data_IF_006826604815
#
_entry.id   IF_006826604815
#
_cell.length_a   1.000
_cell.length_b   1.000
_cell.length_c   1.000
_cell.angle_alpha   90.00
_cell.angle_beta   90.00
_cell.angle_gamma   90.00
#
_symmetry.space_group_name_H-M   'P 1'
#
loop_
_entity.id
_entity.type
_entity.pdbx_description
1 polymer ?
#
# COMPACT_ATOMS: atom_id res chain seq x y z
N UNK A 1 -15.79 5.57 -5.00
CA UNK A 1 -14.97 6.19 -3.32
C UNK A 1 -13.87 5.93 -4.00
N UNK A 2 -13.00 6.76 -3.47
CA UNK A 2 -11.47 6.62 -3.48
C UNK A 2 -10.79 7.21 -2.14
N UNK A 3 -9.44 6.74 -2.16
CA UNK A 3 -9.03 7.50 -0.99
C UNK A 3 -8.52 7.02 0.26
N UNK A 4 -9.06 7.49 1.52
CA UNK A 4 -8.67 6.87 2.63
C UNK A 4 -9.29 5.56 2.69
N UNK A 5 -10.41 5.53 2.34
CA UNK A 5 -11.63 4.76 2.39
C UNK A 5 -11.40 3.13 1.89
N UNK A 6 -11.15 3.40 0.05
CA UNK A 6 -10.28 2.39 -0.31
C UNK A 6 -9.06 1.80 0.10
N UNK A 7 -8.33 2.78 0.54
CA UNK A 7 -6.83 2.01 0.91
C UNK A 7 -7.07 1.24 2.25
N UNK A 8 -7.99 1.56 3.19
CA UNK A 8 -8.04 0.86 4.33
C UNK A 8 -9.01 -0.64 4.43
N UNK A 9 -9.89 -0.50 3.06
CA UNK A 9 -10.47 -1.71 2.81
C UNK A 9 -9.31 -2.49 2.51
N UNK A 10 -8.49 -2.48 1.33
CA UNK A 10 -7.26 -2.88 0.83
C UNK A 10 -6.28 -3.55 2.02
N UNK A 11 -6.56 -2.46 3.01
CA UNK A 11 -5.63 -2.92 4.15
C UNK A 11 -5.99 -4.23 4.48
N UNK A 12 -7.34 -4.32 4.55
CA UNK A 12 -7.99 -5.50 5.47
C UNK A 12 -7.92 -6.33 4.95
N UNK A 13 -7.87 -6.57 3.63
CA UNK A 13 -7.58 -7.91 3.22
C UNK A 13 -6.54 -8.08 2.94
N UNK A 14 -5.47 -7.10 3.12
CA UNK A 14 -3.81 -7.23 3.35
C UNK A 14 -3.49 -8.21 4.44
N UNK A 15 -4.40 -8.13 5.93
CA UNK A 15 -4.49 -9.16 6.67
C UNK A 15 -4.86 -10.30 6.68
N UNK A 16 -5.44 -10.71 6.08
CA UNK A 16 -5.73 -12.05 5.36
C UNK A 16 -4.49 -12.99 4.91
N UNK A 17 -4.34 -14.05 5.62
CA UNK A 17 -3.12 -15.03 5.13
C UNK A 17 -3.31 -16.16 4.17
N UNK A 18 -4.74 -16.17 3.96
CA UNK A 18 -5.57 -17.36 2.94
C UNK A 18 -4.92 -16.84 1.74
N UNK A 19 -5.34 -15.73 1.15
CA UNK A 19 -5.39 -14.52 -0.14
C UNK A 19 -3.91 -14.06 -0.35
N UNK A 20 -4.05 -13.52 -2.09
CA UNK A 20 -2.98 -13.13 -1.85
C UNK A 20 -3.07 -11.76 -1.59
N UNK A 21 -1.60 -11.11 -1.48
CA UNK A 21 -1.71 -9.51 -1.20
C UNK A 21 -2.23 -8.72 -2.12
N UNK A 22 -3.82 -7.99 -2.00
CA UNK A 22 -3.79 -7.09 -2.89
C UNK A 22 -2.60 -6.00 -3.06
N UNK A 23 -2.83 -5.07 -4.50
CA UNK A 23 -2.13 -4.24 -4.41
C UNK A 23 -2.61 -2.74 -3.90
N UNK A 24 -1.79 -1.89 -3.23
CA UNK A 24 -2.61 -0.50 -2.80
C UNK A 24 -2.72 0.58 -4.04
N UNK A 25 -2.52 0.07 -5.15
CA UNK A 25 -2.75 1.08 -6.11
C UNK A 25 -4.46 1.27 -5.84
N UNK A 26 -4.91 2.16 -6.53
CA UNK A 26 -6.04 2.96 -6.62
C UNK A 26 -6.01 3.79 -7.79
N UNK A 27 -5.17 3.27 -8.80
CA UNK A 27 -4.72 4.60 -10.39
C UNK A 27 -4.86 5.73 -9.87
N UNK A 28 -3.90 6.08 -8.90
CA UNK A 28 -3.24 7.58 -8.39
C UNK A 28 -2.22 7.28 -8.53
N UNK A 29 -1.55 7.51 -9.56
CA UNK A 29 0.15 7.34 -9.59
C UNK A 29 0.96 8.65 -9.50
N UNK A 30 0.69 9.47 -8.35
CA UNK A 30 1.71 10.80 -8.45
C UNK A 30 2.47 10.47 -7.01
N UNK A 31 3.88 11.25 -7.81
CA UNK A 31 4.77 11.19 -6.24
C UNK A 31 4.88 12.69 -6.04
N UNK A 32 4.53 12.29 -4.49
CA UNK A 32 4.69 13.65 -3.76
C UNK A 32 6.10 14.13 -3.45
N UNK A 33 7.00 15.07 -4.38
CA UNK A 33 8.00 15.29 -4.13
C UNK A 33 8.67 15.97 -3.20
N UNK A 34 7.58 16.59 -2.16
CA UNK A 34 8.52 16.59 0.07
C UNK A 34 8.49 15.45 0.40
N UNK A 35 7.63 14.33 0.29
CA UNK A 35 7.53 12.96 0.68
C UNK A 35 7.95 11.56 0.47
N UNK A 36 8.21 11.68 -1.17
CA UNK A 36 8.83 10.68 -2.15
C UNK A 36 8.01 9.78 -1.97
N UNK A 37 6.26 9.67 -1.50
CA UNK A 37 5.73 9.14 -1.54
C UNK A 37 4.54 8.93 -2.44
N UNK A 38 3.98 7.96 -2.96
CA UNK A 38 2.40 8.01 -3.79
C UNK A 38 1.49 8.94 -3.53
N UNK A 39 0.76 9.58 -3.52
CA UNK A 39 -0.46 10.40 -2.69
C UNK A 39 -1.61 9.58 -2.58
N UNK A 40 -1.45 8.44 -3.55
CA UNK A 40 -2.69 7.69 -3.77
C UNK A 40 -2.30 6.02 -3.02
N UNK A 41 -1.11 5.62 -3.07
CA UNK A 41 -1.08 4.70 -1.97
C UNK A 41 -0.11 4.27 -1.05
N UNK A 42 1.06 5.50 -0.70
CA UNK A 42 1.61 6.12 0.39
C UNK A 42 3.19 5.44 0.15
N UNK A 43 3.16 4.56 -0.87
CA UNK A 43 4.37 3.55 -1.43
C UNK A 43 5.53 4.95 -2.11
N UNK A 44 6.89 4.53 -1.80
CA UNK A 44 7.89 5.03 -2.47
C UNK A 44 7.88 4.33 -4.19
N UNK A 45 7.89 5.12 -5.38
CA UNK A 45 8.43 4.46 -6.60
C UNK A 45 9.09 3.25 -6.70
N UNK A 46 10.70 2.99 -5.74
CA UNK A 46 11.20 1.82 -5.39
C UNK A 46 10.45 0.53 -5.18
N UNK A 47 9.67 0.96 -4.28
CA UNK A 47 8.64 0.25 -3.56
C UNK A 47 7.45 0.07 -4.90
N UNK A 48 7.02 0.77 -5.37
CA UNK A 48 6.00 0.17 -6.50
C UNK A 48 6.65 -0.46 -7.90
N UNK A 49 7.92 0.17 -8.09
CA UNK A 49 8.57 -1.18 -9.02
C UNK A 49 8.93 -2.50 -8.19
N UNK A 50 9.30 -2.43 -6.93
CA UNK A 50 9.55 -3.96 -6.92
C UNK A 50 7.81 -4.77 -6.11
N UNK A 51 7.18 -4.17 -6.43
CA UNK A 51 5.85 -4.82 -5.98
C UNK A 51 5.67 -6.50 -6.74
N UNK A 52 5.88 -6.32 -8.44
CA UNK A 52 6.28 -7.35 -9.21
C UNK A 52 6.72 -8.74 -8.71
N UNK A 53 7.56 -8.24 -7.63
CA UNK A 53 8.96 -9.34 -7.99
C UNK A 53 8.81 -10.06 -6.32
N UNK A 54 7.76 -9.03 -5.29
CA UNK A 54 7.68 -9.57 -4.13
C UNK A 54 7.08 -10.71 -4.04
N UNK A 55 7.16 -11.11 -2.65
CA UNK A 55 6.41 -12.35 -2.51
C UNK A 55 5.39 -11.79 -1.21
N UNK A 56 3.98 -12.93 -0.72
CA UNK A 56 3.37 -12.38 -0.03
C UNK A 56 3.67 -11.67 1.03
N UNK A 57 4.58 -12.21 1.80
CA UNK A 57 5.07 -11.68 3.00
C UNK A 57 5.77 -10.09 2.77
N UNK A 58 6.81 -10.01 1.80
CA UNK A 58 7.24 -9.08 1.56
C UNK A 58 6.02 -7.45 1.73
N UNK A 59 4.69 -8.10 0.62
CA UNK A 59 4.01 -7.37 0.06
C UNK A 59 3.55 -6.79 1.50
N UNK A 60 3.36 -7.72 2.39
CA UNK A 60 2.72 -7.42 3.75
C UNK A 60 3.09 -6.25 4.79
N UNK A 61 4.50 -6.39 4.33
CA UNK A 61 5.63 -5.68 5.23
C UNK A 61 6.21 -4.18 4.51
N UNK A 62 5.53 -3.79 3.03
CA UNK A 62 4.70 -2.79 2.58
C UNK A 62 3.59 -1.97 2.88
N UNK A 63 2.80 -3.18 2.94
CA UNK A 63 1.20 -2.76 3.76
C UNK A 63 1.61 -2.15 5.37
N UNK A 64 2.56 -2.70 6.09
CA UNK A 64 2.70 -2.02 7.18
C UNK A 64 3.00 -0.75 7.33
N UNK A 65 4.31 -0.65 6.36
CA UNK A 65 4.65 1.24 5.99
C UNK A 65 3.26 1.68 5.64
N UNK A 66 2.58 1.26 4.87
CA UNK A 66 1.52 1.80 4.38
C UNK A 66 0.67 2.69 5.29
N UNK A 67 0.46 1.79 6.27
CA UNK A 67 -0.85 1.99 6.99
C UNK A 67 0.23 2.82 7.99
N UNK A 68 1.30 2.82 8.75
CA UNK A 68 2.02 3.57 9.53
C UNK A 68 1.79 5.49 8.84
N UNK A 69 2.02 5.15 7.81
CA UNK A 69 2.55 6.58 6.79
C UNK A 69 0.86 7.23 6.98
N UNK A 70 -0.39 6.37 6.28
CA UNK A 70 -1.45 7.07 6.29
C UNK A 70 -2.20 7.11 7.50
N UNK A 71 -1.91 6.77 8.68
CA UNK A 71 -2.42 6.97 9.77
C UNK A 71 -3.79 5.63 10.05
N UNK A 72 -3.45 4.85 9.59
CA UNK A 72 -4.50 4.00 9.06
C UNK A 72 -4.41 2.73 10.34
N UNK A 73 -4.84 1.75 10.70
CA UNK A 73 -4.53 1.02 12.11
C UNK A 73 -3.97 -0.13 11.31
N UNK A 74 -2.86 -0.56 12.41
CA UNK A 74 -1.91 -1.39 11.65
C UNK A 74 -2.40 -3.00 11.30
N UNK A 75 -1.50 -3.58 9.98
CA UNK A 75 -1.78 -5.24 10.14
C UNK A 75 -0.86 -5.87 10.77
#
# INVERSE_FOLDING_TARGET
MTGPDTLATLAELARATDQPVPSPCISVCRIDAASGLCVGCWRTIDEIIAWGRQTDNERRGVWRLITQRAGLAPI
#
